data_IF_124847016232
#
_entry.id   IF_124847016232
#
_cell.length_a   1.000
_cell.length_b   1.000
_cell.length_c   1.000
_cell.angle_alpha   90.00
_cell.angle_beta   90.00
_cell.angle_gamma   90.00
#
_symmetry.space_group_name_H-M   'P 1'
#
loop_
_entity.id
_entity.type
_entity.pdbx_description
1 polymer ?
#
# COMPACT_ATOMS: atom_id res chain seq x y z
N UNK A 1 22.14 8.07 -9.73
CA UNK A 1 21.34 7.85 -11.00
C UNK A 1 20.15 6.53 -10.41
N UNK A 2 19.02 6.98 -10.63
CA UNK A 2 17.48 5.58 -10.29
C UNK A 2 17.51 4.85 -11.28
N UNK A 3 18.12 5.34 -12.23
CA UNK A 3 17.80 4.78 -13.77
C UNK A 3 16.30 4.77 -13.97
N UNK A 4 15.70 5.88 -13.92
CA UNK A 4 14.26 6.37 -14.36
C UNK A 4 14.14 6.95 -15.55
N UNK A 5 13.04 6.81 -16.32
CA UNK A 5 12.84 7.31 -17.71
C UNK A 5 12.83 8.85 -17.98
N UNK A 6 13.32 9.50 -18.70
CA UNK A 6 13.90 11.06 -18.69
C UNK A 6 12.09 12.08 -18.87
N UNK A 7 11.00 11.22 -19.08
CA UNK A 7 9.64 11.63 -19.72
C UNK A 7 8.42 10.71 -19.37
N UNK A 8 7.81 10.74 -18.83
CA UNK A 8 6.48 10.21 -18.60
C UNK A 8 5.40 11.36 -18.93
N UNK A 9 4.62 10.69 -20.13
CA UNK A 9 3.25 11.38 -20.65
C UNK A 9 2.08 11.06 -18.75
N UNK A 10 1.38 12.10 -19.07
CA UNK A 10 -0.24 11.92 -17.86
C UNK A 10 -1.05 11.81 -19.11
N UNK A 11 -1.59 10.00 -18.78
CA UNK A 11 -2.59 9.87 -19.47
C UNK A 11 -3.71 10.89 -19.37
N UNK A 12 -4.96 10.93 -20.46
CA UNK A 12 -6.28 11.89 -20.88
C UNK A 12 -7.25 11.51 -19.40
N UNK A 13 -6.80 10.06 -19.66
CA UNK A 13 -8.02 9.77 -18.37
C UNK A 13 -7.23 9.56 -17.35
N UNK A 14 -7.09 10.38 -16.01
CA UNK A 14 -6.32 10.58 -14.66
C UNK A 14 -6.24 9.18 -13.69
N UNK A 15 -7.50 8.57 -13.96
CA UNK A 15 -7.80 7.14 -13.20
C UNK A 15 -6.64 5.97 -13.89
N UNK A 16 -5.65 6.05 -14.92
CA UNK A 16 -5.10 5.29 -15.40
C UNK A 16 -3.95 5.15 -14.80
N UNK A 17 -3.73 6.41 -14.02
CA UNK A 17 -2.59 6.35 -13.22
C UNK A 17 -2.32 5.59 -12.81
N UNK A 18 -3.65 4.72 -11.60
CA UNK A 18 -3.68 4.06 -10.56
C UNK A 18 -3.28 2.77 -10.94
N UNK A 19 -3.10 2.57 -12.23
CA UNK A 19 -2.29 1.43 -12.98
C UNK A 19 -0.44 1.57 -13.58
N UNK A 20 -0.80 2.60 -12.91
CA UNK A 20 1.00 2.98 -13.55
C UNK A 20 2.24 2.41 -12.34
N UNK A 21 3.06 2.13 -13.33
CA UNK A 21 3.94 1.49 -12.57
C UNK A 21 4.94 2.49 -11.58
N UNK A 22 5.42 2.37 -10.37
CA UNK A 22 5.89 3.12 -9.36
C UNK A 22 7.10 4.14 -9.75
N UNK A 23 7.91 3.64 -10.39
CA UNK A 23 8.88 4.32 -11.71
C UNK A 23 8.26 5.59 -12.82
N UNK A 24 7.33 5.59 -13.13
CA UNK A 24 5.89 6.18 -13.56
C UNK A 24 6.14 7.29 -13.06
N UNK A 25 5.29 6.90 -12.05
CA UNK A 25 4.15 7.67 -11.16
C UNK A 25 5.53 9.01 -10.34
N UNK A 26 7.21 8.50 -9.67
CA UNK A 26 8.09 8.87 -9.76
C UNK A 26 8.47 9.78 -10.66
N UNK A 27 8.40 10.00 -11.78
CA UNK A 27 9.09 10.67 -12.70
C UNK A 27 7.93 12.08 -12.65
N UNK A 28 6.74 11.72 -12.83
CA UNK A 28 5.91 12.48 -12.75
C UNK A 28 5.27 13.49 -11.40
N UNK A 29 5.74 13.01 -10.46
CA UNK A 29 5.41 13.98 -8.86
C UNK A 29 6.93 14.49 -9.08
N UNK A 30 7.66 13.92 -9.52
CA UNK A 30 9.19 14.70 -9.41
C UNK A 30 9.24 16.00 -10.53
N UNK A 31 8.84 15.47 -11.61
CA UNK A 31 8.45 16.72 -12.48
C UNK A 31 7.33 17.66 -12.19
N UNK A 32 6.69 17.56 -11.61
CA UNK A 32 5.42 17.93 -10.89
C UNK A 32 4.14 18.54 -11.73
N UNK A 33 3.99 16.97 -12.78
CA UNK A 33 2.96 16.91 -14.04
C UNK A 33 2.27 16.61 -13.24
N UNK A 34 2.36 15.92 -12.39
CA UNK A 34 1.39 15.54 -11.13
C UNK A 34 1.66 16.47 -9.76
N UNK A 35 0.81 16.30 -8.63
CA UNK A 35 0.70 16.52 -7.34
C UNK A 35 0.76 15.19 -6.84
N UNK A 36 1.59 15.04 -5.58
CA UNK A 36 1.58 13.71 -4.72
C UNK A 36 -0.54 14.28 -3.63
N UNK A 37 -0.49 15.15 -4.00
CA UNK A 37 -2.25 15.39 -3.05
C UNK A 37 -3.11 14.24 -4.40
N UNK A 38 -2.77 15.16 -5.45
CA UNK A 38 -3.70 14.64 -6.36
C UNK A 38 -3.67 12.84 -6.96
N UNK A 39 -2.52 12.47 -6.65
CA UNK A 39 -2.52 11.40 -6.78
C UNK A 39 -3.07 10.67 -5.70
N UNK A 40 -2.80 10.81 -4.48
CA UNK A 40 -3.33 10.15 -3.53
C UNK A 40 -4.83 10.45 -3.63
N UNK A 41 -5.21 11.36 -3.57
CA UNK A 41 -7.09 11.55 -3.89
C UNK A 41 -7.45 10.56 -5.12
N UNK A 42 -6.75 10.33 -6.62
CA UNK A 42 -7.13 9.64 -7.25
C UNK A 42 -7.22 7.90 -6.40
N UNK A 43 -6.16 7.55 -5.36
CA UNK A 43 -6.20 6.42 -4.38
C UNK A 43 -7.23 6.42 -3.74
N UNK A 44 -7.49 7.17 -2.87
CA UNK A 44 -8.62 7.00 -1.95
C UNK A 44 -10.08 6.99 -2.42
N UNK A 45 -10.02 7.85 -3.72
CA UNK A 45 -11.51 7.75 -4.22
C UNK A 45 -11.67 6.13 -4.76
N UNK A 46 -10.47 5.63 -4.86
CA UNK A 46 -10.77 4.21 -5.56
C UNK A 46 -11.07 3.38 -4.36
N UNK A 47 -9.81 3.31 -3.26
CA UNK A 47 -10.37 2.78 -1.99
C UNK A 47 -11.86 3.00 -1.72
N UNK A 48 -11.85 3.95 -1.91
CA UNK A 48 -13.88 4.21 -1.33
C UNK A 48 -14.75 3.64 -2.10
N UNK A 49 -14.22 3.07 -3.34
CA UNK A 49 -15.25 2.57 -4.29
C UNK A 49 -15.36 1.24 -4.10
N UNK A 50 -14.14 0.57 -4.10
CA UNK A 50 -14.37 -0.92 -4.49
C UNK A 50 -13.24 -1.89 -2.89
N UNK A 51 -12.98 -0.85 -2.03
CA UNK A 51 -12.53 -1.34 -0.76
C UNK A 51 -13.72 -2.40 -0.39
N UNK A 52 -14.78 -1.82 -0.37
CA UNK A 52 -16.08 -2.94 0.44
C UNK A 52 -16.30 -4.70 0.06
N UNK A 53 -16.44 -4.19 -1.67
CA UNK A 53 -16.61 -5.23 -2.83
C UNK A 53 -15.39 -6.48 -2.92
N UNK A 54 -14.47 -5.07 -2.53
CA UNK A 54 -13.01 -6.55 -2.34
C UNK A 54 -12.39 -7.27 -0.80
N UNK A 55 -12.85 -6.62 0.18
CA UNK A 55 -13.03 -6.80 1.47
C UNK A 55 -11.53 -6.95 1.56
N UNK A 56 -10.75 -5.70 0.94
CA UNK A 56 -9.36 -5.72 0.98
C UNK A 56 -8.63 -4.97 2.54
N UNK A 57 -9.40 -3.94 2.61
CA UNK A 57 -9.63 -2.85 3.57
C UNK A 57 -9.80 -2.56 4.88
N UNK A 58 -8.74 -2.37 6.22
CA UNK A 58 -9.24 -2.35 7.58
C UNK A 58 -9.37 -1.28 7.83
N UNK A 59 -8.18 -0.30 7.36
CA UNK A 59 -8.08 1.09 8.07
C UNK A 59 -7.79 2.30 6.70
N UNK A 60 -8.28 3.05 6.66
CA UNK A 60 -7.84 4.23 5.47
C UNK A 60 -7.48 5.39 7.20
N UNK A 61 -6.50 5.87 6.16
CA UNK A 61 -5.67 6.85 7.42
C UNK A 61 -5.64 8.30 5.95
N UNK A 62 -6.92 8.66 5.54
CA UNK A 62 -7.15 9.91 4.61
C UNK A 62 -6.35 11.23 5.09
N UNK A 63 -6.96 11.60 6.33
CA UNK A 63 -6.52 12.90 6.56
C UNK A 63 -4.75 13.05 6.83
N UNK A 64 -4.10 11.98 7.62
CA UNK A 64 -2.81 11.45 7.48
C UNK A 64 -1.92 11.75 6.06
N UNK A 65 -2.87 10.88 5.32
CA UNK A 65 -1.99 10.79 4.03
C UNK A 65 -2.15 11.94 3.34
N UNK A 66 -3.54 12.74 3.10
CA UNK A 66 -3.42 13.97 2.31
C UNK A 66 -2.58 15.27 3.16
N UNK A 67 -2.33 15.12 4.33
CA UNK A 67 -1.29 15.93 5.07
C UNK A 67 0.31 15.80 4.71
N UNK A 68 0.74 14.25 4.53
CA UNK A 68 1.89 14.26 3.80
C UNK A 68 2.16 13.78 2.93
N UNK A 69 1.07 13.96 1.88
CA UNK A 69 1.08 14.04 0.52
C UNK A 69 1.64 15.72 0.29
N UNK A 70 0.66 17.12 0.78
CA UNK A 70 0.83 17.80 0.62
C UNK A 70 2.59 18.15 1.20
N UNK A 71 2.73 17.73 2.25
CA UNK A 71 4.36 18.12 2.71
C UNK A 71 5.30 17.27 1.58
N UNK A 72 4.83 16.31 0.92
CA UNK A 72 5.71 15.58 -0.32
C UNK A 72 5.68 16.87 -1.14
N UNK A 73 4.55 17.33 -1.64
CA UNK A 73 4.61 18.54 -2.72
C UNK A 73 5.43 19.28 -2.29
N UNK A 74 5.23 20.04 -1.21
CA UNK A 74 6.24 21.06 -0.23
C UNK A 74 7.78 21.12 -0.49
N UNK A 75 7.54 20.19 -0.24
CA UNK A 75 9.38 19.68 -0.35
C UNK A 75 10.09 19.34 -1.96
N UNK A 76 9.12 18.80 -2.80
CA UNK A 76 9.59 18.44 -3.89
C UNK A 76 9.44 20.05 -4.92
N UNK A 77 8.81 20.56 -4.51
CA UNK A 77 8.80 22.29 -4.88
C UNK A 77 10.10 23.24 -4.36
N UNK A 78 10.28 22.82 -3.12
CA UNK A 78 11.54 23.55 -2.30
C UNK A 78 13.13 22.79 -2.93
N UNK A 79 12.92 22.08 -4.01
CA UNK A 79 14.15 20.99 -4.42
C UNK A 79 14.71 19.72 -3.64
N UNK A 80 13.71 19.31 -2.52
CA UNK A 80 14.14 18.70 -1.43
C UNK A 80 13.57 17.15 -1.80
N UNK A 81 13.97 16.66 -2.72
CA UNK A 81 13.70 15.16 -3.63
C UNK A 81 14.23 14.26 -2.65
N UNK A 82 13.59 13.24 -2.58
CA UNK A 82 14.37 11.96 -1.41
C UNK A 82 14.32 10.48 -2.15
N UNK A 83 13.56 10.70 -3.47
CA UNK A 83 14.49 9.39 -4.32
C UNK A 83 12.56 9.18 -4.78
N UNK A 84 12.77 8.20 -5.77
CA UNK A 84 11.65 7.40 -6.60
C UNK A 84 9.92 7.19 -5.16
N UNK A 85 10.13 7.12 -4.09
CA UNK A 85 9.18 6.89 -2.92
C UNK A 85 8.44 8.14 -2.59
N UNK A 86 9.70 8.84 -2.87
CA UNK A 86 9.14 10.45 -2.59
C UNK A 86 7.19 10.69 -3.37
N UNK A 87 6.29 11.60 -2.22
CA UNK A 87 4.92 11.42 -2.83
C UNK A 87 3.86 10.02 -3.12
N UNK A 88 4.43 9.33 -3.14
CA UNK A 88 4.09 7.43 -3.91
C UNK A 88 3.65 7.29 -2.59
N UNK A 89 1.54 6.77 -2.86
CA UNK A 89 0.74 6.19 -1.92
C UNK A 89 1.03 4.82 -1.95
N UNK A 90 1.26 4.28 -1.28
CA UNK A 90 1.23 3.11 -0.67
C UNK A 90 0.33 2.45 0.92
N UNK A 91 0.17 1.05 0.90
CA UNK A 91 -0.21 0.34 1.91
C UNK A 91 0.44 -0.78 2.44
N UNK A 92 0.09 -0.93 3.69
CA UNK A 92 0.74 -2.27 4.59
C UNK A 92 -0.48 -3.26 4.99
N UNK A 93 0.35 -4.01 5.11
CA UNK A 93 -1.05 -5.39 5.88
C UNK A 93 -1.12 -4.84 7.12
N UNK A 94 -2.04 -5.44 7.90
CA UNK A 94 -2.32 -4.60 9.08
C UNK A 94 -1.97 -6.06 10.18
N UNK A 95 -0.62 -6.52 9.97
CA UNK A 95 0.07 -7.25 10.72
C UNK A 95 1.23 -6.08 11.55
N UNK A 96 1.71 -5.07 10.45
CA UNK A 96 2.19 -3.85 10.39
C UNK A 96 1.84 -3.15 11.79
N UNK A 97 2.34 -2.74 12.78
CA UNK A 97 2.37 -2.08 13.43
C UNK A 97 2.50 -0.15 12.76
N UNK A 98 1.31 0.63 12.98
CA UNK A 98 1.70 2.18 12.56
C UNK A 98 0.93 2.89 14.19
N UNK A 99 1.70 3.78 14.60
CA UNK A 99 1.17 4.44 15.73
C UNK A 99 -0.11 5.09 15.29
N UNK A 100 -0.69 5.30 16.49
CA UNK A 100 -1.69 5.40 16.27
C UNK A 100 -2.96 5.21 15.67
N UNK A 101 -3.11 4.12 14.97
CA UNK A 101 -3.75 3.00 14.60
C UNK A 101 -4.08 1.82 15.00
N UNK A 102 -5.32 0.93 14.69
CA UNK A 102 -5.61 -0.74 15.21
C UNK A 102 -4.10 -1.35 14.50
N UNK A 103 -4.31 -2.52 15.14
CA UNK A 103 -3.16 -3.52 14.27
C UNK A 103 -3.90 -4.66 14.88
N UNK A 104 -4.84 -5.16 13.97
CA UNK A 104 -5.92 -6.41 14.18
C UNK A 104 -5.69 -7.80 14.08
N UNK A 105 -4.45 -8.08 13.17
CA UNK A 105 -3.57 -9.41 13.09
C UNK A 105 -4.77 -9.85 12.28
N UNK A 106 -6.03 -9.42 11.45
CA UNK A 106 -7.10 -10.14 10.80
C UNK A 106 -8.03 -10.62 11.75
N UNK A 107 -7.81 -10.74 13.06
CA UNK A 107 -8.77 -11.62 14.06
C UNK A 107 -9.58 -10.54 14.80
N UNK A 108 -10.85 -11.23 15.17
CA UNK A 108 -11.78 -10.84 15.99
C UNK A 108 -11.42 -10.63 17.39
N UNK A 109 -10.27 -11.89 18.08
CA UNK A 109 -10.15 -10.79 19.19
C UNK A 109 -9.35 -9.56 19.82
N UNK A 110 -8.50 -9.70 18.52
CA UNK A 110 -7.91 -8.35 18.48
C UNK A 110 -8.12 -6.98 17.17
N UNK A 111 -9.75 -7.02 16.88
CA UNK A 111 -10.15 -6.00 16.01
C UNK A 111 -9.91 -4.55 16.84
N UNK A 112 -9.87 -4.88 17.66
CA UNK A 112 -9.71 -3.33 18.54
C UNK A 112 -8.26 -2.64 19.12
N UNK A 113 -7.37 -4.29 18.77
CA UNK A 113 -6.22 -3.67 19.55
C UNK A 113 -5.21 -2.55 18.83
N UNK A 114 -4.59 -1.84 19.73
CA UNK A 114 -3.39 -0.82 19.12
C UNK A 114 -2.25 -1.05 19.82
N UNK A 115 -1.27 -0.89 19.17
CA UNK A 115 0.26 -1.74 19.59
C UNK A 115 0.76 -0.08 19.92
N UNK A 116 2.09 0.64 20.69
CA UNK A 116 2.89 1.38 20.65
C UNK A 116 3.87 0.98 19.77
N UNK A 117 4.42 2.17 18.70
CA UNK A 117 5.09 2.39 17.76
C UNK A 117 5.23 1.96 16.40
N UNK A 118 5.92 2.06 15.64
CA UNK A 118 5.83 1.97 14.56
C UNK A 118 6.61 1.02 13.74
N UNK A 119 6.22 -0.15 12.93
CA UNK A 119 7.07 -0.86 12.21
C UNK A 119 8.48 -0.34 11.47
N UNK A 120 9.62 -0.77 11.35
CA UNK A 120 10.86 -0.67 10.77
C UNK A 120 10.42 -0.22 9.58
N UNK A 121 9.82 -1.03 8.88
CA UNK A 121 9.93 -0.90 7.35
C UNK A 121 8.98 0.53 7.02
N UNK A 122 8.14 0.79 8.02
CA UNK A 122 7.25 1.90 7.74
C UNK A 122 7.62 3.22 8.12
N UNK A 123 8.54 2.92 9.09
CA UNK A 123 9.56 4.47 9.43
C UNK A 123 10.24 4.84 7.70
N UNK A 124 11.04 4.03 7.54
CA UNK A 124 11.90 3.84 6.57
C UNK A 124 11.08 4.08 5.03
N UNK A 125 9.89 3.98 4.99
CA UNK A 125 9.28 4.38 3.95
C UNK A 125 8.60 5.75 3.87
N UNK A 126 8.64 6.27 4.84
CA UNK A 126 8.12 7.63 5.80
C UNK A 126 9.05 8.16 5.58
N UNK A 127 10.38 8.20 6.04
CA UNK A 127 11.45 8.84 5.87
C UNK A 127 12.10 9.25 4.54
N UNK A 128 11.55 7.87 3.51
CA UNK A 128 11.79 8.39 1.74
C UNK A 128 10.82 9.06 1.29
N UNK A 129 9.90 9.82 1.97
CA UNK A 129 8.94 10.31 1.75
C UNK A 129 7.80 9.77 1.12
N UNK A 130 7.35 8.59 1.25
CA UNK A 130 6.02 7.68 1.35
C UNK A 130 5.16 8.17 2.15
N UNK A 131 3.81 8.09 1.06
CA UNK A 131 2.21 8.62 1.61
C UNK A 131 2.11 6.96 1.82
N UNK A 132 1.30 6.75 3.70
CA UNK A 132 1.01 5.72 4.06
C UNK A 132 -0.63 5.61 3.71
N UNK A 133 -1.34 5.11 2.54
CA UNK A 133 -3.23 5.38 2.88
C UNK A 133 -3.92 4.70 3.36
N UNK A 134 -3.65 3.19 4.04
CA UNK A 134 -4.12 2.39 4.44
C UNK A 134 -3.77 1.20 5.03
N UNK A 135 -4.47 0.39 5.95
CA UNK A 135 -4.29 -0.87 6.31
C UNK A 135 -5.25 -1.78 5.58
N UNK A 136 -4.28 -2.53 5.27
CA UNK A 136 -4.67 -4.00 4.05
C UNK A 136 -5.10 -4.91 5.26
N UNK A 137 -6.19 -5.39 4.56
CA UNK A 137 -6.41 -6.71 5.42
C UNK A 137 -5.46 -7.87 5.22
N UNK A 138 -5.92 -8.89 6.04
CA UNK A 138 -4.65 -9.81 6.05
C UNK A 138 -5.53 -11.24 6.67
N UNK A 139 -5.49 -12.66 6.42
CA UNK A 139 -5.87 -13.69 7.17
C UNK A 139 -5.76 -14.05 8.60
N UNK A 140 -6.65 -14.43 8.88
CA UNK A 140 -6.87 -14.38 10.77
C UNK A 140 -5.01 -14.45 11.22
N UNK A 141 -4.92 -14.38 12.08
CA UNK A 141 -3.22 -14.83 12.74
C UNK A 141 -2.21 -14.81 11.41
N UNK A 142 -2.32 -14.28 10.18
CA UNK A 142 -0.98 -14.75 9.30
C UNK A 142 -1.36 -15.84 8.10
N UNK A 143 -3.24 -16.87 8.57
CA UNK A 143 -3.71 -17.19 7.81
C UNK A 143 -4.14 -17.28 6.92
N UNK A 144 -4.19 -18.11 5.13
CA UNK A 144 -5.19 -17.89 4.52
C UNK A 144 -5.34 -15.88 3.93
N UNK A 145 -6.84 -16.27 3.54
CA UNK A 145 -7.53 -14.45 3.25
C UNK A 145 -8.42 -14.67 3.66
N UNK A 146 -9.02 -15.08 4.66
CA UNK A 146 -10.07 -15.07 6.14
C UNK A 146 -9.81 -14.42 7.33
N UNK A 147 -10.48 -13.11 7.40
CA UNK A 147 -10.39 -12.09 8.84
C UNK A 147 -11.82 -11.88 9.13
N UNK A 148 -11.79 -11.28 10.23
CA UNK A 148 -12.91 -10.73 11.01
C UNK A 148 -14.36 -10.28 10.22
N UNK A 149 -13.51 -9.66 9.20
CA UNK A 149 -14.67 -8.82 8.77
C UNK A 149 -15.14 -9.24 7.20
N UNK A 150 -14.61 -11.17 6.72
CA UNK A 150 -15.20 -12.02 6.30
C UNK A 150 -13.70 -12.24 4.97
N UNK A 151 -14.24 -12.47 3.61
CA UNK A 151 -12.85 -12.85 2.87
C UNK A 151 -12.14 -12.31 1.74
N UNK A 152 -11.24 -11.88 2.21
CA UNK A 152 -10.43 -10.94 1.03
C UNK A 152 -10.38 -11.60 -1.10
N UNK A 153 -11.16 -10.38 -1.32
CA UNK A 153 -11.37 -11.33 -2.80
C UNK A 153 -10.48 -11.28 -3.47
N UNK A 154 -10.74 -11.52 -4.93
CA UNK A 154 -9.31 -11.82 -5.93
C UNK A 154 -10.09 -10.85 -6.68
N UNK A 155 -9.64 -9.92 -7.36
CA UNK A 155 -9.86 -8.60 -8.26
C UNK A 155 -10.57 -9.29 -9.36
N UNK A 156 -9.61 -9.85 -10.11
CA UNK A 156 -10.20 -11.02 -11.15
C UNK A 156 -10.98 -11.56 -11.20
N UNK A 157 -11.98 -12.26 -10.09
CA UNK A 157 -13.28 -13.40 -10.12
C UNK A 157 -13.50 -13.01 -8.52
N UNK A 158 -14.96 -12.14 -8.62
CA UNK A 158 -14.93 -11.87 -6.80
C UNK A 158 -15.93 -13.44 -6.28
N UNK A 159 -16.21 -14.56 -6.96
CA UNK A 159 -16.29 -15.51 -6.10
C UNK A 159 -15.00 -16.52 -5.74
N UNK A 160 -14.13 -15.81 -5.98
CA UNK A 160 -12.46 -16.47 -5.08
C UNK A 160 -11.62 -15.36 -4.26
N UNK A 161 -11.62 -16.14 -3.04
CA UNK A 161 -10.69 -15.82 -2.71
C UNK A 161 -9.23 -15.22 -3.29
N UNK A 162 -8.55 -14.28 -2.43
CA UNK A 162 -7.36 -13.64 -2.84
C UNK A 162 -6.08 -14.42 -2.56
N UNK A 163 -6.44 -15.89 -1.91
CA UNK A 163 -5.45 -16.24 -0.93
C UNK A 163 -4.29 -14.98 -0.39
N UNK A 164 -3.36 -15.66 0.57
CA UNK A 164 -2.89 -15.04 1.41
C UNK A 164 -1.49 -15.28 2.01
N UNK A 165 -1.10 -15.09 3.20
CA UNK A 165 -1.71 -13.97 4.28
C UNK A 165 -1.63 -12.46 4.04
N UNK A 166 -0.86 -12.27 3.13
CA UNK A 166 -0.74 -10.77 2.69
C UNK A 166 -2.11 -10.38 1.48
N UNK A 167 -3.26 -10.77 2.23
CA UNK A 167 -4.44 -10.58 1.22
C UNK A 167 -5.11 -9.45 0.66
N UNK A 168 -5.17 -8.56 1.35
CA UNK A 168 -5.55 -7.35 0.91
C UNK A 168 -4.48 -6.51 0.17
N UNK A 169 -2.89 -6.58 0.79
CA UNK A 169 -1.80 -6.06 0.12
C UNK A 169 -1.91 -6.52 -1.69
N UNK A 170 -2.05 -7.70 -1.60
CA UNK A 170 -2.37 -7.60 -2.68
C UNK A 170 -3.64 -7.71 -3.63
N UNK A 171 -4.77 -8.05 -2.93
CA UNK A 171 -5.94 -7.50 -4.05
C UNK A 171 -5.96 -6.48 -4.34
N UNK A 172 -5.53 -5.33 -3.01
CA UNK A 172 -5.70 -3.95 -3.43
C UNK A 172 -4.80 -3.16 -4.47
N UNK A 173 -3.40 -3.18 -4.43
CA UNK A 173 -2.28 -3.13 -5.32
C UNK A 173 -2.80 -3.00 -6.52
N UNK A 174 -3.51 -4.77 -6.81
CA UNK A 174 -3.86 -5.19 -8.72
C UNK A 174 -4.93 -4.50 -8.49
N UNK A 175 -6.01 -3.87 -7.71
CA UNK A 175 -6.85 -3.47 -7.98
C UNK A 175 -6.73 -2.25 -8.22
N UNK A 176 -5.32 -1.89 -7.87
CA UNK A 176 -5.40 0.00 -8.37
C UNK A 176 -5.33 0.35 -6.81
N UNK A 177 -5.74 0.44 -6.16
CA UNK A 177 -5.77 1.31 -4.83
C UNK A 177 -4.72 1.76 -3.99
N UNK A 178 -3.63 1.47 -4.37
CA UNK A 178 -2.05 1.50 -4.04
C UNK A 178 -1.48 1.35 -5.23
N UNK A 179 -0.11 2.90 -5.21
CA UNK A 179 0.99 1.96 -6.13
C UNK A 179 1.71 1.12 -5.74
N UNK A 180 1.61 0.83 -4.42
CA UNK A 180 2.58 -0.67 -4.46
C UNK A 180 2.19 -0.82 -2.84
N UNK A 181 2.05 -1.90 -2.39
CA UNK A 181 2.18 -2.46 -0.69
C UNK A 181 3.37 -3.25 -0.01
N UNK A 182 3.16 -3.29 1.33
CA UNK A 182 4.10 -4.15 1.86
C UNK A 182 3.07 -5.04 2.68
N UNK A 183 3.67 -6.24 2.01
CA UNK A 183 3.19 -7.84 3.11
C UNK A 183 4.49 -8.33 3.87
N UNK A 184 3.88 -9.45 4.63
CA UNK A 184 4.86 -10.43 4.94
C UNK A 184 4.41 -11.89 4.74
N UNK A 185 5.64 -12.22 5.01
CA UNK A 185 5.79 -13.87 4.55
C UNK A 185 6.90 -14.63 4.91
N UNK A 186 6.08 -15.62 6.47
CA UNK A 186 7.09 -16.90 6.35
C UNK A 186 7.02 -17.65 5.82
N UNK A 187 5.83 -18.27 4.55
CA UNK A 187 5.80 -19.32 3.91
C UNK A 187 4.83 -19.27 2.95
N UNK A 188 4.73 -18.54 2.07
CA UNK A 188 3.92 -18.19 1.13
C UNK A 188 3.13 -17.12 0.98
N UNK A 189 3.45 -16.31 2.35
CA UNK A 189 2.80 -15.55 2.68
C UNK A 189 2.60 -14.01 1.58
N UNK A 190 3.40 -13.88 0.77
CA UNK A 190 3.27 -12.47 -0.08
C UNK A 190 3.37 -13.59 -1.75
N UNK A 191 3.92 -14.36 -1.45
CA UNK A 191 4.12 -15.27 -3.07
C UNK A 191 2.93 -15.89 -4.06
N UNK A 192 1.94 -16.09 -2.73
CA UNK A 192 1.00 -17.02 -2.65
C UNK A 192 -0.22 -16.00 -3.15
N UNK A 193 -0.44 -14.95 -2.59
CA UNK A 193 -1.59 -13.98 -3.21
C UNK A 193 -0.98 -13.29 -4.29
N UNK A 194 -0.06 -12.93 -4.01
CA UNK A 194 0.64 -12.35 -5.53
C UNK A 194 0.28 -13.05 -6.98
N UNK A 195 0.76 -14.26 -6.67
CA UNK A 195 0.24 -15.46 -8.22
C UNK A 195 -0.94 -15.47 -8.07
N UNK A 196 -1.83 -15.35 -7.16
CA UNK A 196 -3.13 -15.66 -7.03
C UNK A 196 -3.41 -14.17 -7.86
N UNK A 197 -3.39 -13.03 -7.43
CA UNK A 197 -4.07 -11.73 -8.29
C UNK A 197 -3.17 -11.51 -9.16
N UNK A 198 -2.37 -11.92 -9.31
CA UNK A 198 -1.07 -11.27 -10.74
C UNK A 198 -0.67 -9.85 -10.45
N UNK A 199 -0.14 -10.11 -9.55
CA UNK A 199 0.39 -9.14 -8.52
C UNK A 199 2.14 -9.59 -9.08
N UNK A 200 3.01 -8.60 -9.25
CA UNK A 200 4.72 -9.11 -8.59
C UNK A 200 4.85 -8.87 -7.40
N UNK A 201 5.23 -9.74 -6.61
CA UNK A 201 5.61 -9.92 -5.53
C UNK A 201 6.91 -10.53 -5.46
N UNK A 202 7.80 -9.95 -4.78
CA UNK A 202 8.90 -9.67 -3.76
C UNK A 202 9.05 -10.14 -2.39
N UNK A 203 10.00 -11.66 -2.03
CA UNK A 203 10.53 -11.83 -0.95
C UNK A 203 11.67 -11.68 -1.06
N UNK A 204 12.16 -10.71 0.06
CA UNK A 204 14.03 -10.76 -0.17
C UNK A 204 14.43 -11.61 1.02
N UNK A 205 15.99 -12.30 0.61
CA UNK A 205 16.38 -12.86 1.41
C UNK A 205 16.39 -13.08 2.85
N UNK A 206 15.77 -13.55 3.52
CA UNK A 206 16.10 -13.65 5.30
C UNK A 206 16.87 -12.53 5.68
N UNK A 207 15.80 -11.36 6.59
CA UNK A 207 17.60 -10.99 7.32
C UNK A 207 17.70 -9.49 6.20
N UNK A 208 17.39 -9.09 5.57
CA UNK A 208 17.43 -7.78 4.88
C UNK A 208 16.65 -6.91 4.81
N UNK A 209 15.80 -7.14 5.50
CA UNK A 209 14.52 -6.44 6.04
C UNK A 209 14.39 -6.11 7.86
N UNK A 210 13.97 -5.51 7.82
CA UNK A 210 13.40 -5.39 9.39
C UNK A 210 12.77 -5.89 9.93
N UNK A 211 12.43 -6.68 11.12
CA UNK A 211 10.83 -7.58 11.15
C UNK A 211 10.44 -6.89 12.90
N UNK A 212 10.90 -5.63 13.25
CA UNK A 212 10.51 -4.99 14.12
C UNK A 212 9.21 -4.28 13.90
N UNK A 213 8.30 -4.32 14.77
CA UNK A 213 7.19 -4.20 14.50
C UNK A 213 6.07 -4.91 13.58
N UNK A 214 6.52 -6.12 13.40
CA UNK A 214 5.62 -6.89 13.25
C UNK A 214 5.59 -8.02 13.31
#
# INVERSE_FOLDING_TARGET
DWGLPKDVKVPANKNELAFYPVYKLAVLVRSKKISSVELTRIYLDRIKRYSDTLQCVITVLEAGALQRAAQADAEIAAGKYKGPLHGIPYGVKDLLVVDGTKTTWGAAPFKDQTLEGTATVVKKLNDAGGVLLCKFTMGALAMGDIWYGGVTKNPWNLKQGSSGSSAGSASGTVAGLVAYSIGTETLGSIVSPSTRCGASGLRPTYGRVSRSGA
#
